data_IF_697772580275
#
_entry.id   IF_697772580275
#
_cell.length_a   1.000
_cell.length_b   1.000
_cell.length_c   1.000
_cell.angle_alpha   90.00
_cell.angle_beta   90.00
_cell.angle_gamma   90.00
#
_symmetry.space_group_name_H-M   'P 1'
#
loop_
_entity.id
_entity.type
_entity.pdbx_description
1 polymer ?
#
# COMPACT_ATOMS: atom_id res chain seq x y z
N UNK A 1 35.39 1.52 -63.24
CA UNK A 1 35.20 1.58 -61.74
C UNK A 1 34.11 2.46 -61.19
N UNK A 2 33.32 4.01 -61.48
CA UNK A 2 32.91 4.26 -61.25
C UNK A 2 31.21 3.60 -60.95
N UNK A 3 30.78 2.87 -61.98
CA UNK A 3 29.85 2.02 -61.89
C UNK A 3 29.43 1.17 -60.80
N UNK A 4 30.38 -0.05 -60.59
CA UNK A 4 30.73 -0.98 -59.72
C UNK A 4 30.51 -0.23 -58.27
N UNK A 5 31.05 1.02 -58.08
CA UNK A 5 31.08 2.06 -56.78
C UNK A 5 29.71 2.51 -56.51
N UNK A 6 28.89 2.79 -57.49
CA UNK A 6 27.06 3.24 -57.36
C UNK A 6 26.55 1.82 -57.25
N UNK A 7 26.35 0.92 -57.75
CA UNK A 7 25.67 -0.27 -57.31
C UNK A 7 26.37 -0.85 -56.05
N UNK A 8 27.49 -1.04 -55.39
CA UNK A 8 27.80 -1.09 -54.00
C UNK A 8 27.29 -0.16 -53.28
N UNK A 9 27.07 1.17 -53.26
CA UNK A 9 26.57 2.30 -52.80
C UNK A 9 25.02 2.03 -52.46
N UNK A 10 24.54 1.66 -53.44
CA UNK A 10 22.62 1.51 -53.75
C UNK A 10 22.56 0.08 -52.96
N UNK A 11 23.65 -1.00 -53.01
CA UNK A 11 23.15 -2.14 -51.96
C UNK A 11 23.23 -2.25 -50.51
N UNK A 12 24.30 -1.01 -50.09
CA UNK A 12 24.34 -0.76 -48.72
C UNK A 12 23.38 0.35 -48.33
N UNK A 13 23.02 1.56 -49.17
CA UNK A 13 22.04 1.97 -48.85
C UNK A 13 20.39 1.24 -48.61
N UNK A 14 20.05 0.17 -49.43
CA UNK A 14 18.98 -0.73 -49.47
C UNK A 14 19.48 -2.06 -47.88
N UNK A 15 20.34 -2.25 -47.41
CA UNK A 15 20.71 -2.57 -46.07
C UNK A 15 20.47 -1.82 -44.93
N UNK A 16 20.00 -0.47 -45.25
CA UNK A 16 20.13 0.72 -44.06
C UNK A 16 18.09 0.72 -44.37
N UNK A 17 17.88 0.17 -44.80
CA UNK A 17 16.20 -0.23 -44.74
C UNK A 17 15.46 -1.22 -44.23
N UNK A 18 16.28 -2.37 -43.82
CA UNK A 18 15.98 -2.63 -43.17
C UNK A 18 15.51 -3.01 -41.72
N UNK A 19 14.81 -1.30 -41.65
CA UNK A 19 14.57 -0.88 -40.12
C UNK A 19 12.97 -1.43 -39.57
N UNK A 20 13.10 -1.80 -38.61
CA UNK A 20 11.50 -2.14 -38.05
C UNK A 20 10.13 -2.94 -38.96
N UNK A 21 10.82 -4.43 -39.03
CA UNK A 21 9.95 -5.22 -39.13
C UNK A 21 8.98 -5.82 -38.04
N UNK A 22 9.46 -5.81 -36.87
CA UNK A 22 8.86 -6.18 -35.60
C UNK A 22 8.36 -4.66 -35.28
N UNK A 23 7.19 -3.88 -36.03
CA UNK A 23 6.99 -2.76 -34.82
C UNK A 23 5.18 -3.25 -34.95
N UNK A 24 5.06 -3.81 -33.77
CA UNK A 24 3.37 -4.05 -33.37
C UNK A 24 3.35 -2.53 -33.04
N UNK A 25 1.94 -2.27 -33.90
CA UNK A 25 1.02 -0.99 -33.45
C UNK A 25 0.35 -1.44 -31.95
N UNK A 26 0.44 0.16 -32.16
CA UNK A 26 -0.01 0.60 -30.48
C UNK A 26 -1.43 -0.07 -30.17
N UNK A 27 -2.46 -0.05 -31.29
CA UNK A 27 -3.80 -0.55 -30.99
C UNK A 27 -3.73 -2.39 -31.31
N UNK A 28 -3.10 -3.35 -31.55
CA UNK A 28 -2.90 -4.30 -31.42
C UNK A 28 -2.08 -4.43 -29.89
N UNK A 29 -2.07 -3.85 -29.06
CA UNK A 29 -1.81 -3.88 -27.63
C UNK A 29 -2.73 -3.60 -26.75
N UNK A 30 -3.04 -4.73 -26.05
CA UNK A 30 -4.01 -4.93 -24.80
C UNK A 30 -3.27 -4.78 -23.37
N UNK A 31 -3.31 -3.09 -23.06
CA UNK A 31 -2.45 -2.63 -21.42
C UNK A 31 -3.48 -2.89 -20.54
N UNK A 32 -2.68 -4.20 -19.38
CA UNK A 32 -3.40 -4.16 -18.08
C UNK A 32 -2.52 -3.83 -17.56
N UNK A 33 -3.84 -3.09 -16.47
CA UNK A 33 -3.90 -1.95 -15.50
C UNK A 33 -4.13 -2.82 -14.34
N UNK A 34 -4.93 -3.75 -14.37
CA UNK A 34 -4.81 -4.00 -12.58
C UNK A 34 -5.44 -5.59 -13.04
N UNK A 35 -4.90 -6.45 -11.89
CA UNK A 35 -4.84 -7.50 -11.53
C UNK A 35 -5.52 -7.78 -10.66
N UNK A 36 -6.80 -8.63 -10.33
CA UNK A 36 -7.44 -9.49 -9.11
C UNK A 36 -6.86 -10.77 -9.23
N UNK A 37 -6.67 -11.42 -8.29
CA UNK A 37 -6.50 -12.86 -8.12
C UNK A 37 -6.89 -13.54 -6.80
N UNK A 38 -7.87 -14.75 -7.28
CA UNK A 38 -8.52 -14.97 -6.21
C UNK A 38 -8.04 -16.99 -6.27
N UNK A 39 -8.65 -17.15 -5.26
CA UNK A 39 -8.60 -18.93 -5.07
C UNK A 39 -9.56 -19.66 -6.27
N UNK A 40 -9.18 -20.13 -7.15
CA UNK A 40 -10.25 -20.98 -8.28
C UNK A 40 -10.46 -22.20 -7.41
N UNK A 41 -12.03 -22.23 -7.92
CA UNK A 41 -12.86 -23.38 -7.35
C UNK A 41 -12.31 -24.62 -8.58
N UNK A 42 -12.66 -25.77 -8.05
CA UNK A 42 -12.50 -27.11 -8.41
C UNK A 42 -10.74 -27.90 -8.91
N UNK A 43 -10.60 -27.89 -9.73
CA UNK A 43 -9.16 -28.55 -10.54
C UNK A 43 -7.97 -27.35 -10.59
N UNK A 44 -8.69 -25.81 -10.83
CA UNK A 44 -7.72 -25.14 -11.12
C UNK A 44 -6.95 -24.24 -9.85
N UNK A 45 -5.96 -23.94 -9.69
CA UNK A 45 -5.55 -22.87 -8.35
C UNK A 45 -5.65 -21.67 -8.65
N UNK A 46 -5.30 -20.85 -9.81
CA UNK A 46 -5.46 -19.35 -9.73
C UNK A 46 -6.79 -19.03 -10.51
N UNK A 47 -7.44 -18.06 -9.83
CA UNK A 47 -8.86 -17.36 -10.48
C UNK A 47 -8.26 -15.77 -11.23
N UNK A 48 -7.74 -15.64 -12.47
CA UNK A 48 -7.35 -14.40 -12.87
C UNK A 48 -8.14 -13.41 -12.94
N UNK A 49 -8.36 -12.34 -12.85
CA UNK A 49 -9.40 -11.06 -13.27
C UNK A 49 -8.10 -10.02 -13.75
N UNK A 50 -8.13 -9.39 -14.92
CA UNK A 50 -7.44 -8.69 -15.35
C UNK A 50 -8.82 -7.38 -15.86
N UNK A 51 -7.73 -6.10 -16.13
CA UNK A 51 -8.83 -5.07 -16.40
C UNK A 51 -7.75 -4.02 -17.73
N UNK A 52 -8.68 -4.08 -18.77
CA UNK A 52 -8.44 -3.41 -20.11
C UNK A 52 -8.74 -1.97 -19.99
N UNK A 53 -8.67 -0.89 -20.51
CA UNK A 53 -8.81 0.20 -21.09
C UNK A 53 -9.30 -0.39 -22.19
N UNK A 54 -10.56 0.76 -22.43
CA UNK A 54 -11.05 0.74 -23.84
C UNK A 54 -10.75 2.62 -24.01
N UNK A 55 -10.11 2.50 -24.80
CA UNK A 55 -9.64 3.56 -25.39
C UNK A 55 -10.40 4.29 -26.18
N UNK A 56 -11.26 3.60 -27.03
CA UNK A 56 -12.47 4.13 -27.74
C UNK A 56 -13.72 5.10 -26.87
N UNK A 57 -14.00 4.10 -25.45
CA UNK A 57 -15.47 4.80 -25.03
C UNK A 57 -14.71 5.59 -24.28
N UNK A 58 -13.40 5.88 -23.65
CA UNK A 58 -12.91 7.06 -22.70
C UNK A 58 -12.55 7.96 -23.88
N UNK A 59 -12.26 7.43 -25.00
CA UNK A 59 -12.46 8.76 -25.92
C UNK A 59 -13.38 9.40 -25.99
N UNK A 60 -14.38 9.49 -26.13
CA UNK A 60 -16.18 9.96 -25.74
C UNK A 60 -16.14 9.80 -27.45
N UNK A 61 -16.20 9.10 -28.44
CA UNK A 61 -16.13 8.80 -29.76
C UNK A 61 -17.53 7.64 -29.52
N UNK A 62 -18.07 6.75 -28.95
CA UNK A 62 -19.21 6.00 -28.77
C UNK A 62 -20.12 6.62 -27.89
N UNK A 63 -20.58 7.60 -27.39
CA UNK A 63 -21.41 8.13 -26.78
C UNK A 63 -21.73 7.24 -25.53
N UNK A 64 -20.68 6.24 -25.13
CA UNK A 64 -20.76 5.26 -23.83
C UNK A 64 -20.24 6.18 -22.41
N UNK A 65 -20.88 6.20 -21.63
CA UNK A 65 -20.99 6.81 -20.05
C UNK A 65 -20.41 5.85 -19.93
N UNK A 66 -18.83 6.17 -19.09
CA UNK A 66 -18.40 5.65 -18.15
C UNK A 66 -18.81 3.78 -17.68
N UNK A 67 -19.63 2.63 -18.06
CA UNK A 67 -19.71 1.56 -18.21
C UNK A 67 -18.80 0.78 -19.10
N UNK A 68 -18.56 1.17 -20.44
CA UNK A 68 -17.96 0.88 -20.91
C UNK A 68 -16.17 1.33 -21.28
N UNK A 69 -16.13 1.77 -20.02
CA UNK A 69 -14.48 2.63 -20.00
C UNK A 69 -13.73 1.07 -20.45
N UNK A 70 -14.10 0.30 -19.41
CA UNK A 70 -12.73 -0.83 -19.25
C UNK A 70 -13.42 -2.75 -19.91
N UNK A 71 -12.24 -3.07 -20.31
CA UNK A 71 -12.76 -4.72 -20.71
C UNK A 71 -12.32 -5.58 -19.19
N UNK A 72 -12.67 -6.38 -18.48
CA UNK A 72 -12.25 -7.44 -17.90
C UNK A 72 -12.18 -8.86 -18.65
N UNK A 73 -11.16 -9.07 -18.51
CA UNK A 73 -10.97 -10.29 -18.75
C UNK A 73 -10.62 -11.34 -17.62
N UNK A 74 -10.61 -12.90 -17.59
CA UNK A 74 -11.15 -13.93 -16.78
C UNK A 74 -10.59 -15.09 -17.40
N UNK A 75 -9.57 -15.93 -16.44
CA UNK A 75 -9.07 -17.17 -16.78
C UNK A 75 -8.69 -17.89 -15.38
N UNK A 76 -8.82 -18.90 -15.24
CA UNK A 76 -8.55 -20.11 -14.42
C UNK A 76 -7.55 -21.36 -14.97
N UNK A 77 -6.48 -21.42 -14.27
CA UNK A 77 -5.45 -22.34 -14.12
C UNK A 77 -4.95 -22.60 -12.75
N UNK A 78 -3.82 -23.68 -13.59
CA UNK A 78 -2.99 -24.20 -12.06
C UNK A 78 -1.90 -23.40 -11.46
N UNK A 79 -1.64 -22.43 -13.26
CA UNK A 79 -0.47 -21.74 -12.81
C UNK A 79 -0.51 -20.57 -13.12
N UNK A 80 -0.27 -19.31 -12.20
CA UNK A 80 -0.72 -17.64 -12.78
C UNK A 80 -0.31 -17.52 -14.08
N UNK A 81 0.64 -17.71 -14.41
CA UNK A 81 1.84 -17.42 -15.81
C UNK A 81 0.88 -18.20 -16.84
N UNK A 82 0.23 -19.58 -16.51
CA UNK A 82 -0.55 -20.36 -17.38
C UNK A 82 -2.43 -19.90 -17.57
N UNK A 83 -2.66 -19.04 -16.64
CA UNK A 83 -3.85 -18.23 -16.05
C UNK A 83 -4.24 -16.61 -16.84
N UNK A 84 -2.62 -15.55 -17.08
CA UNK A 84 -1.75 -14.62 -17.62
C UNK A 84 -2.37 -15.39 -19.23
N UNK A 85 -1.53 -16.22 -19.94
CA UNK A 85 -1.22 -16.88 -21.31
C UNK A 85 -2.79 -17.76 -21.75
N UNK A 86 -3.55 -18.01 -21.10
CA UNK A 86 -5.41 -17.89 -21.16
C UNK A 86 -6.02 -17.17 -21.47
N UNK A 87 -5.87 -15.95 -20.73
CA UNK A 87 -6.45 -14.73 -20.97
C UNK A 87 -5.97 -13.87 -22.47
N UNK A 88 -4.89 -14.00 -22.36
CA UNK A 88 -4.17 -13.83 -24.18
C UNK A 88 -5.26 -14.11 -25.50
N UNK A 89 -5.95 -15.26 -25.18
CA UNK A 89 -6.65 -15.83 -26.31
C UNK A 89 -8.03 -15.33 -26.13
N UNK A 90 -8.33 -14.71 -25.15
CA UNK A 90 -9.68 -13.57 -25.26
C UNK A 90 -9.63 -13.12 -25.60
N UNK A 91 -9.07 -11.96 -26.01
CA UNK A 91 -8.19 -10.56 -27.11
C UNK A 91 -7.72 -10.93 -28.59
N UNK A 92 -8.22 -10.05 -28.89
CA UNK A 92 -7.14 -10.22 -30.26
C UNK A 92 -6.31 -9.01 -30.62
N UNK A 93 -5.87 -8.77 -29.05
CA UNK A 93 -4.87 -8.08 -28.60
C UNK A 93 -3.68 -9.05 -27.99
N UNK A 94 -2.40 -8.50 -28.16
CA UNK A 94 -1.42 -9.07 -27.18
C UNK A 94 -1.26 -8.42 -25.91
N UNK A 95 -1.21 -9.14 -24.98
CA UNK A 95 -1.41 -8.21 -23.61
C UNK A 95 -0.35 -7.71 -22.72
N UNK A 96 0.29 -6.69 -22.87
CA UNK A 96 1.19 -6.05 -21.88
C UNK A 96 1.15 -5.45 -20.53
N UNK A 97 1.94 -6.30 -19.63
CA UNK A 97 1.79 -5.93 -18.32
C UNK A 97 3.06 -5.01 -17.66
N UNK A 98 3.41 -4.04 -18.65
CA UNK A 98 4.17 -3.46 -18.14
C UNK A 98 3.64 -2.52 -17.76
N UNK A 99 2.46 -1.45 -17.81
CA UNK A 99 1.48 -0.83 -17.27
C UNK A 99 0.49 -1.11 -16.34
N UNK A 100 0.62 -2.08 -15.46
CA UNK A 100 -0.19 -3.03 -14.56
C UNK A 100 0.42 -2.00 -13.44
N UNK A 101 -0.57 -1.45 -12.69
CA UNK A 101 -0.57 -0.33 -11.36
C UNK A 101 -1.04 -1.00 -9.98
N UNK A 102 -1.85 -1.95 -10.37
CA UNK A 102 -2.11 -2.78 -9.09
C UNK A 102 -2.07 -4.42 -9.20
N UNK A 103 -1.79 -4.48 -8.10
CA UNK A 103 -2.66 -6.45 -8.08
C UNK A 103 -3.46 -6.15 -6.93
N UNK A 104 -4.50 -7.19 -6.64
CA UNK A 104 -5.65 -7.01 -5.88
C UNK A 104 -5.59 -8.70 -5.30
N UNK A 105 -5.66 -9.16 -4.39
CA UNK A 105 -5.44 -10.41 -3.71
C UNK A 105 -7.00 -10.38 -2.90
N UNK A 106 -7.50 -11.64 -3.31
CA UNK A 106 -8.69 -11.81 -2.48
C UNK A 106 -8.46 -12.33 -1.44
N UNK A 107 -8.82 -12.62 0.14
CA UNK A 107 -8.80 -12.67 1.67
C UNK A 107 -8.64 -14.71 1.16
N UNK A 108 -9.54 -14.94 0.98
CA UNK A 108 -9.43 -16.87 1.04
C UNK A 108 -7.76 -17.19 -0.18
N UNK A 109 -7.73 -16.31 -1.32
CA UNK A 109 -6.06 -16.60 -1.94
C UNK A 109 -5.01 -16.23 -0.71
N UNK A 110 -5.46 -15.23 -0.23
CA UNK A 110 -4.34 -14.63 1.16
C UNK A 110 -4.06 -15.94 1.94
N UNK A 111 -4.95 -16.31 1.98
CA UNK A 111 -5.42 -17.40 3.22
C UNK A 111 -4.12 -19.27 3.09
N UNK A 112 -3.96 -19.04 1.48
CA UNK A 112 -3.00 -20.07 1.10
C UNK A 112 -1.76 -19.57 1.02
N UNK A 113 -1.09 -19.86 2.18
CA UNK A 113 0.53 -19.19 2.15
C UNK A 113 1.36 -19.85 0.53
N UNK A 114 0.75 -21.20 0.42
CA UNK A 114 2.26 -21.56 -0.94
C UNK A 114 1.22 -20.89 -2.27
N UNK A 115 0.17 -20.95 -2.37
CA UNK A 115 -0.63 -20.08 -3.66
C UNK A 115 -0.33 -18.85 -3.54
N UNK A 116 0.07 -17.47 -2.03
CA UNK A 116 0.01 -16.23 -2.60
C UNK A 116 1.69 -16.40 -2.63
N UNK A 117 2.73 -17.14 -2.56
CA UNK A 117 4.32 -17.32 -2.19
C UNK A 117 4.09 -17.50 -3.99
N UNK A 118 3.13 -18.34 -4.61
CA UNK A 118 3.52 -19.01 -6.54
C UNK A 118 3.20 -17.71 -6.91
N UNK A 119 2.06 -17.03 -6.27
CA UNK A 119 1.84 -15.95 -7.47
C UNK A 119 2.75 -14.71 -7.45
N UNK A 120 3.52 -14.45 -6.35
CA UNK A 120 4.38 -13.03 -5.81
C UNK A 120 5.89 -13.62 -6.68
N UNK A 121 6.12 -14.77 -6.70
CA UNK A 121 7.19 -15.75 -7.73
C UNK A 121 6.83 -15.31 -8.80
N UNK A 122 5.61 -16.08 -9.50
CA UNK A 122 4.87 -15.46 -10.59
C UNK A 122 5.29 -13.98 -11.25
N UNK A 123 5.22 -13.11 -10.55
CA UNK A 123 4.81 -11.70 -10.56
C UNK A 123 6.57 -11.30 -11.06
N UNK A 124 7.39 -11.46 -9.74
CA UNK A 124 8.70 -11.23 -10.08
C UNK A 124 9.94 -11.75 -10.71
N UNK A 125 9.39 -12.71 -11.31
CA UNK A 125 9.76 -13.44 -12.41
C UNK A 125 9.40 -12.86 -13.95
N UNK A 126 8.58 -12.06 -13.63
CA UNK A 126 7.95 -11.59 -15.36
C UNK A 126 8.94 -10.52 -15.27
N UNK A 127 9.46 -10.40 -16.82
CA UNK A 127 10.27 -9.09 -17.29
C UNK A 127 9.34 -7.75 -17.65
N UNK A 128 7.71 -8.12 -17.58
CA UNK A 128 7.20 -7.18 -18.00
C UNK A 128 6.60 -6.21 -16.75
N UNK A 129 6.39 -6.96 -15.28
CA UNK A 129 5.60 -6.69 -14.44
C UNK A 129 6.97 -5.79 -13.81
N UNK A 130 6.35 -4.73 -12.93
CA UNK A 130 6.96 -3.39 -12.33
C UNK A 130 7.36 -3.81 -11.25
N UNK A 131 8.57 -3.99 -10.53
CA UNK A 131 8.61 -4.00 -8.97
C UNK A 131 7.95 -2.93 -8.25
N UNK A 132 7.58 -1.88 -8.77
CA UNK A 132 6.59 -0.83 -8.22
C UNK A 132 4.96 -1.03 -8.78
N UNK A 133 4.46 -2.66 -9.08
CA UNK A 133 3.22 -2.80 -8.50
C UNK A 133 2.82 -2.35 -7.38
N UNK A 134 1.68 -2.14 -7.21
CA UNK A 134 0.96 -1.74 -5.44
C UNK A 134 0.29 -3.27 -5.70
N UNK A 135 0.41 -3.47 -4.26
CA UNK A 135 -0.02 -4.36 -3.76
C UNK A 135 -1.34 -3.99 -3.13
N UNK A 136 -2.40 -4.83 -3.26
CA UNK A 136 -3.94 -4.83 -1.78
C UNK A 136 -4.28 -5.76 -1.70
N UNK A 137 -4.72 -5.63 -0.75
CA UNK A 137 -5.76 -6.82 -0.34
C UNK A 137 -7.18 -6.63 -0.32
N UNK A 138 -8.45 -7.80 -0.54
CA UNK A 138 -9.61 -7.14 0.10
C UNK A 138 -10.23 -8.49 0.30
N UNK A 139 -11.61 -8.65 1.85
CA UNK A 139 -11.90 -9.38 2.05
C UNK A 139 -13.13 -9.90 1.16
N UNK A 140 -13.28 -9.24 0.07
CA UNK A 140 -14.15 -9.85 -0.25
C UNK A 140 -12.98 -10.62 -1.62
N UNK A 141 -13.67 -10.57 -3.04
CA UNK A 141 -13.13 -11.18 -3.93
C UNK A 141 -12.32 -9.91 -4.77
N UNK A 142 -11.29 -10.76 -5.50
CA UNK A 142 -10.43 -9.40 -6.12
C UNK A 142 -11.13 -9.08 -7.79
N UNK A 143 -11.77 -10.42 -8.09
CA UNK A 143 -12.86 -9.91 -9.19
C UNK A 143 -13.90 -8.80 -9.27
N UNK A 144 -14.87 -8.94 -7.80
CA UNK A 144 -15.54 -8.00 -7.46
C UNK A 144 -15.06 -6.65 -7.35
N UNK A 145 -13.75 -6.50 -6.93
CA UNK A 145 -13.06 -5.16 -6.71
C UNK A 145 -12.83 -4.42 -8.09
N UNK A 146 -12.39 -5.46 -9.36
CA UNK A 146 -12.09 -5.06 -10.36
C UNK A 146 -13.30 -5.07 -11.20
N UNK A 147 -14.37 -5.46 -10.62
CA UNK A 147 -15.78 -5.34 -11.18
C UNK A 147 -16.52 -3.81 -10.91
N UNK A 148 -16.22 -3.86 -9.60
CA UNK A 148 -16.70 -2.13 -9.36
C UNK A 148 -16.94 -1.35 -9.79
N UNK A 149 -18.03 -0.29 -9.62
CA UNK A 149 -18.11 1.29 -10.72
C UNK A 149 -17.84 2.14 -9.95
N UNK A 150 -16.42 2.61 -10.40
CA UNK A 150 -16.02 4.03 -9.60
C UNK A 150 -16.56 5.27 -10.63
N UNK A 151 -17.55 6.41 -9.93
CA UNK A 151 -18.16 7.42 -10.94
C UNK A 151 -16.93 8.15 -11.41
N UNK A 152 -15.86 8.11 -10.84
CA UNK A 152 -15.09 9.30 -10.52
C UNK A 152 -13.82 8.71 -11.59
N UNK A 153 -13.38 7.52 -11.56
CA UNK A 153 -12.53 7.14 -11.88
C UNK A 153 -12.82 5.80 -12.70
N UNK A 154 -12.50 5.71 -13.74
CA UNK A 154 -13.26 3.93 -14.60
C UNK A 154 -12.21 2.74 -14.33
N UNK A 155 -11.04 3.36 -14.22
CA UNK A 155 -10.42 2.15 -13.68
C UNK A 155 -9.65 2.54 -12.40
N UNK A 156 -9.80 1.33 -11.75
CA UNK A 156 -9.26 0.93 -10.27
C UNK A 156 -7.83 1.40 -9.99
N UNK A 157 -7.01 0.66 -10.90
CA UNK A 157 -5.77 0.67 -10.85
C UNK A 157 -5.26 2.36 -11.74
N UNK A 158 -6.01 3.11 -11.85
CA UNK A 158 -5.46 4.34 -12.24
C UNK A 158 -6.25 5.28 -11.14
N UNK A 159 -7.05 5.03 -10.14
CA UNK A 159 -7.76 5.39 -8.92
C UNK A 159 -6.72 5.31 -7.96
N UNK A 160 -6.47 3.91 -7.77
CA UNK A 160 -5.77 3.55 -6.77
C UNK A 160 -4.22 4.12 -6.80
N UNK A 161 -3.65 4.40 -8.21
CA UNK A 161 -2.25 4.83 -8.51
C UNK A 161 -2.46 6.49 -7.95
N UNK A 162 -3.28 7.25 -8.18
CA UNK A 162 -2.83 8.45 -8.48
C UNK A 162 -3.95 8.95 -6.49
N UNK A 163 -4.36 8.26 -5.87
CA UNK A 163 -4.34 8.01 -4.78
C UNK A 163 -3.11 7.90 -3.95
N UNK A 164 -2.51 6.85 -4.08
CA UNK A 164 -0.92 7.21 -3.82
C UNK A 164 -0.11 8.13 -3.76
N UNK A 165 -0.13 8.59 -5.77
CA UNK A 165 1.00 9.52 -5.91
C UNK A 165 0.28 11.01 -5.34
N UNK A 166 -1.15 11.22 -5.01
CA UNK A 166 -1.62 12.64 -4.87
C UNK A 166 -1.93 12.88 -3.49
N UNK A 167 -2.27 11.80 -3.02
CA UNK A 167 -2.56 11.63 -1.38
C UNK A 167 -1.58 10.97 -0.50
N UNK A 168 0.04 11.31 -0.54
CA UNK A 168 1.17 10.69 -0.08
C UNK A 168 0.65 11.07 1.35
N UNK A 169 0.71 12.47 1.53
CA UNK A 169 0.39 13.21 2.96
C UNK A 169 -0.59 13.09 3.98
N UNK A 170 -1.61 12.12 2.92
CA UNK A 170 -2.51 11.97 3.51
C UNK A 170 -3.13 10.54 3.85
N UNK A 171 -1.96 9.32 3.96
CA UNK A 171 -2.02 7.88 3.76
C UNK A 171 -2.26 7.63 5.10
N UNK A 172 -2.90 8.38 6.34
CA UNK A 172 -2.97 7.84 7.24
C UNK A 172 -4.41 7.21 7.86
N UNK A 173 -4.98 6.83 6.84
CA UNK A 173 -5.81 5.49 7.00
C UNK A 173 -5.71 4.39 6.39
N UNK A 174 -4.25 3.74 5.67
CA UNK A 174 -4.05 2.37 5.06
C UNK A 174 -2.44 2.94 5.00
N UNK A 175 -1.84 1.59 4.67
CA UNK A 175 -0.51 1.35 4.05
C UNK A 175 0.02 1.72 2.73
N UNK A 176 0.89 1.67 2.65
CA UNK A 176 1.87 1.32 1.32
C UNK A 176 2.45 0.27 0.99
N UNK A 177 2.46 -0.73 -0.17
CA UNK A 177 3.30 -2.37 -0.10
C UNK A 177 3.21 -2.06 -1.87
N UNK A 178 4.63 -2.09 -2.42
CA UNK A 178 4.76 -2.66 -3.41
C UNK A 178 5.36 -3.75 -3.43
N UNK A 179 5.63 -4.36 -5.23
CA UNK A 179 6.15 -5.98 -4.89
C UNK A 179 7.79 -5.62 -4.42
N UNK A 180 8.42 -4.69 -4.73
CA UNK A 180 9.69 -5.31 -4.09
C UNK A 180 10.13 -4.78 -2.46
N UNK A 181 9.06 -4.14 -1.81
CA UNK A 181 8.76 -3.99 -0.64
C UNK A 181 8.16 -5.35 0.11
N UNK A 182 7.27 -5.83 -0.30
CA UNK A 182 6.50 -7.10 -0.37
C UNK A 182 7.78 -8.37 -0.59
N UNK A 183 8.73 -8.67 -1.28
CA UNK A 183 9.35 -9.06 -1.09
C UNK A 183 10.60 -9.45 -0.31
N UNK A 184 11.25 -8.13 -0.06
CA UNK A 184 12.22 -7.67 1.09
C UNK A 184 11.47 -7.95 2.37
N UNK A 185 10.20 -7.62 2.61
CA UNK A 185 9.65 -8.01 4.12
C UNK A 185 9.50 -9.89 4.47
N UNK A 186 8.54 -10.54 3.30
CA UNK A 186 8.81 -12.31 3.16
C UNK A 186 9.88 -12.53 3.23
N UNK A 187 11.06 -12.38 2.62
CA UNK A 187 12.49 -12.84 3.01
C UNK A 187 13.18 -12.69 4.52
N UNK A 188 12.95 -11.06 5.21
CA UNK A 188 13.39 -10.93 6.06
C UNK A 188 12.89 -11.39 7.32
N UNK A 189 11.75 -11.14 7.01
CA UNK A 189 10.80 -11.31 8.66
C UNK A 189 9.38 -12.46 8.22
N UNK A 190 9.07 -13.20 7.28
CA UNK A 190 7.83 -13.52 6.57
C UNK A 190 6.74 -12.78 6.84
N UNK A 191 6.84 -11.84 7.55
CA UNK A 191 5.32 -10.58 7.71
C UNK A 191 5.42 -9.95 6.73
N UNK A 192 4.22 -9.24 6.57
CA UNK A 192 3.57 -8.03 5.65
C UNK A 192 2.52 -7.60 6.17
N UNK A 193 2.20 -6.27 5.79
CA UNK A 193 1.11 -5.52 5.80
C UNK A 193 0.98 -4.74 4.25
N UNK A 194 -0.60 -5.55 4.08
CA UNK A 194 -1.20 -4.96 2.56
C UNK A 194 -1.78 -3.85 2.83
N UNK A 195 -2.13 -2.79 2.14
CA UNK A 195 -3.01 -1.54 2.10
C UNK A 195 -4.42 -2.87 1.90
N UNK A 196 -5.56 -2.78 2.90
CA UNK A 196 -6.87 -2.86 2.47
C UNK A 196 -7.25 -2.19 1.77
N UNK A 197 -7.96 -2.13 0.17
CA UNK A 197 -9.28 -1.74 -0.68
C UNK A 197 -10.70 -2.73 -0.18
N UNK A 198 -11.82 -1.83 -0.47
CA UNK A 198 -13.16 -2.27 -0.12
C UNK A 198 -14.07 -1.43 -1.38
N UNK A 199 -15.29 -1.97 -1.69
CA UNK A 199 -16.55 -1.47 -2.48
C UNK A 199 -17.49 -1.33 -1.22
N UNK A 200 -17.34 0.11 -0.74
CA UNK A 200 -18.46 0.38 0.46
C UNK A 200 -19.76 1.38 -0.50
N UNK A 201 -20.57 1.07 -0.12
CA UNK A 201 -22.28 1.93 -1.03
C UNK A 201 -22.23 1.92 -2.44
N UNK A 202 -20.88 0.96 -3.23
CA UNK A 202 -20.56 1.26 -4.60
C UNK A 202 -19.59 2.04 -4.66
N UNK A 203 -18.74 2.77 -3.65
CA UNK A 203 -17.58 3.44 -3.74
C UNK A 203 -16.48 2.75 -3.46
N UNK A 204 -15.61 2.76 -4.11
CA UNK A 204 -14.00 2.24 -4.03
C UNK A 204 -13.26 2.95 -2.70
N UNK A 205 -13.13 2.31 -1.47
CA UNK A 205 -12.23 2.45 -0.35
C UNK A 205 -10.70 1.85 -0.09
N UNK A 206 -9.76 3.24 -0.17
CA UNK A 206 -8.52 2.51 0.36
C UNK A 206 -8.72 2.74 2.04
N UNK A 207 -8.68 1.54 2.94
CA UNK A 207 -9.00 1.93 4.56
C UNK A 207 -8.13 1.00 5.42
N UNK A 208 -7.48 0.64 6.31
CA UNK A 208 -7.21 -0.22 7.16
C UNK A 208 -5.87 -0.80 6.60
N UNK A 209 -5.79 -2.20 6.86
CA UNK A 209 -4.72 -3.03 5.93
C UNK A 209 -4.89 -4.97 6.66
N UNK A 210 -4.24 -5.48 5.83
CA UNK A 210 -4.49 -7.03 6.05
C UNK A 210 -2.95 -7.20 6.81
N UNK A 211 -2.55 -8.28 7.37
CA UNK A 211 -1.85 -8.99 8.39
C UNK A 211 -1.47 -9.69 7.78
N UNK A 212 -0.37 -10.09 7.14
CA UNK A 212 0.25 -12.00 6.46
C UNK A 212 1.07 -11.76 7.48
N UNK A 213 1.37 -13.31 8.21
CA UNK A 213 2.29 -14.02 8.67
C UNK A 213 2.72 -15.29 8.08
N UNK A 214 3.80 -15.41 7.78
CA UNK A 214 4.58 -16.54 7.02
C UNK A 214 3.79 -16.82 5.59
N UNK A 215 3.04 -15.22 4.78
CA UNK A 215 2.81 -15.28 3.87
C UNK A 215 1.64 -16.22 3.85
N UNK A 216 0.85 -15.97 5.20
CA UNK A 216 -0.70 -16.02 5.32
C UNK A 216 -1.20 -15.11 5.61
N UNK A 217 -2.33 -15.15 5.48
CA UNK A 217 -3.87 -13.79 5.96
C UNK A 217 -3.73 -14.14 7.45
N UNK A 218 -3.52 -13.70 8.05
CA UNK A 218 -3.87 -13.34 9.77
C UNK A 218 -4.58 -12.65 10.49
N UNK A 219 -4.92 -11.56 9.60
CA UNK A 219 -6.15 -10.71 10.40
C UNK A 219 -5.70 -9.12 9.69
N UNK A 220 -7.14 -8.21 10.21
CA UNK A 220 -7.53 -6.89 9.37
C UNK A 220 -7.07 -6.20 10.50
N UNK A 221 -6.25 -4.92 10.20
CA UNK A 221 -6.43 -3.49 10.82
C UNK A 221 -7.63 -2.97 10.00
N UNK A 222 -8.13 -2.07 11.06
CA UNK A 222 -9.18 -0.78 10.74
C UNK A 222 -8.20 0.30 10.81
N UNK A 223 -9.11 1.51 10.32
CA UNK A 223 -8.34 2.73 10.47
C UNK A 223 -7.91 3.17 11.46
N UNK A 224 -8.25 3.10 12.85
CA UNK A 224 -7.57 3.51 13.93
C UNK A 224 -5.99 2.53 14.29
N UNK A 225 -6.20 1.01 14.28
CA UNK A 225 -5.18 0.41 14.34
C UNK A 225 -4.01 0.29 13.41
N UNK A 226 -4.40 0.39 11.85
CA UNK A 226 -3.37 1.28 11.00
C UNK A 226 -2.70 2.78 11.27
N UNK A 227 -3.68 3.86 11.97
CA UNK A 227 -2.48 4.55 12.53
C UNK A 227 -2.18 4.47 13.35
N UNK A 228 -2.71 3.96 14.34
CA UNK A 228 -1.20 3.37 15.64
C UNK A 228 -0.41 3.03 14.93
N UNK A 229 -0.14 1.84 13.59
CA UNK A 229 1.39 1.31 13.14
C UNK A 229 2.29 2.72 12.50
N UNK A 230 1.43 3.51 11.87
CA UNK A 230 2.15 4.63 11.16
C UNK A 230 2.65 5.31 12.34
N UNK A 231 1.82 5.70 13.34
CA UNK A 231 2.84 6.34 14.41
C UNK A 231 3.84 5.50 14.78
N UNK A 232 3.84 4.44 15.09
CA UNK A 232 4.79 3.15 15.73
C UNK A 232 6.28 3.78 14.65
N UNK A 233 5.48 3.41 13.14
CA UNK A 233 6.74 3.81 11.79
C UNK A 233 7.09 5.00 12.19
N UNK A 234 6.88 6.07 12.43
CA UNK A 234 6.65 7.73 12.64
C UNK A 234 6.43 7.95 11.26
N UNK A 235 5.72 7.44 10.52
CA UNK A 235 4.91 7.99 8.99
C UNK A 235 3.43 8.24 9.18
N UNK A 236 3.46 9.60 10.48
CA UNK A 236 1.97 9.84 10.86
C UNK A 236 1.71 11.23 10.28
N UNK A 237 2.54 11.90 9.10
CA UNK A 237 2.34 13.02 8.41
C UNK A 237 1.08 13.13 7.92
N UNK A 238 0.54 14.46 8.21
CA UNK A 238 -0.65 14.30 7.59
C UNK A 238 -2.04 13.60 8.05
N UNK A 239 -1.99 13.06 9.10
CA UNK A 239 -2.89 12.53 10.21
C UNK A 239 -3.81 13.76 10.52
N UNK A 240 -5.24 13.40 10.34
CA UNK A 240 -6.25 14.30 11.37
C UNK A 240 -6.94 13.37 12.27
N UNK A 241 -6.51 14.30 13.34
CA UNK A 241 -6.24 13.71 14.59
C UNK A 241 -7.83 14.40 15.64
N UNK A 242 -8.49 14.17 15.92
CA UNK A 242 -9.53 14.76 16.51
C UNK A 242 -9.70 14.80 17.96
N UNK A 243 -9.80 15.37 18.91
CA UNK A 243 -10.11 15.35 20.24
C UNK A 243 -11.40 16.01 20.75
N UNK A 244 -11.40 15.89 21.83
CA UNK A 244 -12.72 16.95 22.70
C UNK A 244 -12.26 17.52 23.51
N UNK A 245 -12.42 18.93 23.38
CA UNK A 245 -12.34 19.83 24.16
C UNK A 245 -13.42 20.93 24.61
N UNK A 246 -13.27 20.75 25.99
CA UNK A 246 -14.41 21.51 26.78
C UNK A 246 -14.02 22.85 26.82
N UNK A 247 -14.66 24.24 25.80
CA UNK A 247 -14.25 25.58 25.87
C UNK A 247 -14.99 26.33 26.99
N UNK A 248 -13.41 26.10 28.09
CA UNK A 248 -14.09 27.07 29.08
C UNK A 248 -14.71 28.65 28.70
N UNK A 249 -14.38 29.34 28.26
CA UNK A 249 -15.06 30.36 27.75
C UNK A 249 -16.71 30.35 27.27
N UNK A 250 -17.24 28.97 26.93
CA UNK A 250 -18.61 29.05 26.29
C UNK A 250 -19.09 27.82 26.85
N UNK A 251 -18.00 27.48 27.85
CA UNK A 251 -18.74 25.99 28.33
C UNK A 251 -19.54 24.78 27.20
N UNK A 252 -19.20 25.12 25.92
CA UNK A 252 -19.42 23.86 25.13
C UNK A 252 -18.32 22.85 25.21
N UNK A 253 -19.00 21.89 24.68
CA UNK A 253 -17.63 20.63 23.97
C UNK A 253 -17.93 20.70 22.37
N UNK A 254 -16.02 20.82 22.27
CA UNK A 254 -16.01 20.67 20.67
C UNK A 254 -14.98 19.76 20.31
N UNK A 255 -15.22 19.61 19.07
CA UNK A 255 -13.98 18.36 18.64
C UNK A 255 -13.15 19.17 17.32
N UNK A 256 -11.70 19.24 18.14
CA UNK A 256 -10.87 20.11 17.35
C UNK A 256 -9.87 19.36 16.66
N UNK A 257 -9.92 19.57 15.15
CA UNK A 257 -9.42 18.67 14.63
C UNK A 257 -7.79 19.38 14.03
N UNK A 258 -6.72 18.30 14.42
CA UNK A 258 -5.24 18.51 14.66
C UNK A 258 -4.65 18.06 12.78
N UNK A 259 -3.79 18.51 11.81
CA UNK A 259 -3.64 17.95 10.88
C UNK A 259 -1.98 18.18 11.20
N UNK A 260 -1.46 16.52 10.95
CA UNK A 260 -0.23 16.52 11.32
C UNK A 260 0.81 16.92 9.89
N UNK A 261 1.70 17.89 9.97
CA UNK A 261 2.33 18.54 8.75
C UNK A 261 3.82 17.65 8.84
N UNK A 262 4.36 17.31 9.92
CA UNK A 262 6.05 16.31 9.81
C UNK A 262 5.49 15.53 11.35
N UNK A 263 6.04 14.34 11.00
CA UNK A 263 6.42 13.20 11.74
C UNK A 263 7.85 13.09 11.90
N UNK A 264 8.21 13.04 13.32
CA UNK A 264 9.77 12.20 13.28
C UNK A 264 9.90 11.42 14.25
N UNK A 265 10.47 10.38 14.10
CA UNK A 265 10.89 8.90 15.31
C UNK A 265 11.98 9.02 15.56
N UNK A 266 12.46 8.51 16.44
CA UNK A 266 14.14 7.75 17.47
C UNK A 266 14.06 6.99 17.91
N UNK A 267 14.24 5.41 18.04
CA UNK A 267 14.65 4.41 18.72
C UNK A 267 15.75 4.19 19.52
N UNK A 268 15.44 4.07 20.26
CA UNK A 268 16.97 3.60 21.38
C UNK A 268 16.65 1.95 22.22
N UNK A 269 17.33 1.08 22.51
CA UNK A 269 17.37 -0.19 22.48
C UNK A 269 18.37 -0.51 23.84
N UNK A 270 17.84 -0.92 24.77
CA UNK A 270 18.75 -1.16 26.08
C UNK A 270 17.98 -2.68 26.75
N UNK A 271 19.09 -3.51 27.39
CA UNK A 271 19.05 -4.23 27.84
C UNK A 271 18.43 -4.08 29.50
N UNK A 272 17.37 -4.98 30.05
CA UNK A 272 16.83 -4.81 31.36
C UNK A 272 17.08 -5.91 32.13
N UNK A 273 17.15 -6.11 33.09
CA UNK A 273 17.16 -7.43 34.17
C UNK A 273 15.72 -8.29 33.51
N UNK A 274 14.69 -7.57 33.03
CA UNK A 274 13.15 -7.42 32.43
C UNK A 274 12.72 -7.94 31.20
N UNK A 275 14.09 -7.46 30.60
CA UNK A 275 14.42 -8.05 29.42
C UNK A 275 14.71 -6.65 28.14
N UNK A 276 14.73 -6.82 27.09
CA UNK A 276 14.62 -5.53 25.85
C UNK A 276 13.47 -4.61 26.12
N UNK A 277 13.95 -3.37 26.15
CA UNK A 277 13.31 -1.87 26.32
C UNK A 277 13.46 -1.59 24.74
N UNK A 278 12.27 -0.99 24.08
CA UNK A 278 12.86 -0.45 23.45
C UNK A 278 11.84 0.80 23.68
N UNK A 279 12.78 2.14 23.71
CA UNK A 279 12.30 3.40 23.96
C UNK A 279 11.61 4.29 22.44
N UNK A 280 10.63 4.99 22.30
CA UNK A 280 10.00 5.78 21.22
C UNK A 280 9.92 6.55 21.65
N UNK A 281 10.77 7.83 21.18
CA UNK A 281 10.57 8.90 20.68
C UNK A 281 9.99 9.48 19.47
N UNK A 282 8.63 10.09 19.69
CA UNK A 282 7.92 10.61 18.48
C UNK A 282 7.54 11.81 18.31
N UNK A 283 8.03 12.73 17.29
CA UNK A 283 7.72 14.60 17.29
C UNK A 283 6.80 14.55 16.24
N UNK A 284 5.63 15.03 16.74
CA UNK A 284 4.41 15.09 15.75
C UNK A 284 4.19 16.90 15.60
N UNK A 285 4.45 17.87 14.56
CA UNK A 285 4.05 19.06 14.39
C UNK A 285 3.06 18.87 13.15
N UNK A 286 1.99 20.40 13.36
CA UNK A 286 0.63 20.43 13.14
C UNK A 286 0.19 21.84 13.25
N UNK A 287 -1.06 21.59 12.83
CA UNK A 287 -1.75 22.77 12.74
C UNK A 287 -3.14 22.55 13.39
N UNK A 288 -4.11 23.41 13.77
CA UNK A 288 -5.28 23.24 13.87
C UNK A 288 -6.06 23.72 12.95
N UNK A 289 -6.68 22.88 12.24
CA UNK A 289 -7.56 22.92 10.84
C UNK A 289 -8.90 23.86 11.10
N UNK A 290 -9.70 23.14 12.17
CA UNK A 290 -10.78 24.24 12.99
C UNK A 290 -10.88 24.51 14.34
N UNK A 291 -11.22 25.95 15.06
CA UNK A 291 -11.22 25.60 16.04
C UNK A 291 -12.32 27.57 15.80
N UNK A 292 -13.73 27.47 15.89
CA UNK A 292 -14.24 28.32 16.48
C UNK A 292 -13.69 29.11 17.66
N UNK A 293 -12.86 30.61 17.19
CA UNK A 293 -12.13 31.42 17.86
C UNK A 293 -12.66 32.66 16.71
N UNK A 294 -12.96 33.95 17.66
CA UNK A 294 -13.72 34.97 16.90
C UNK A 294 -12.32 35.34 16.04
N UNK A 295 -12.80 35.98 14.71
CA UNK A 295 -11.93 36.47 13.87
C UNK A 295 -10.48 36.51 14.03
N UNK A 296 -10.88 37.30 15.14
CA UNK A 296 -9.64 38.15 15.58
C UNK A 296 -8.37 37.84 17.11
N UNK A 297 -8.90 36.57 17.13
CA UNK A 297 -8.48 35.86 18.79
C UNK A 297 -7.68 34.84 18.41
N UNK A 298 -6.72 35.19 18.77
CA UNK A 298 -5.24 34.17 18.55
C UNK A 298 -5.51 33.12 19.63
N UNK A 299 -5.49 31.64 19.40
CA UNK A 299 -5.72 30.71 20.27
C UNK A 299 -4.75 31.22 21.67
N UNK A 300 -5.39 31.30 23.02
CA UNK A 300 -4.50 31.52 24.50
C UNK A 300 -3.60 30.23 23.82
N UNK A 301 -2.27 30.60 24.74
CA UNK A 301 -1.00 29.69 25.02
C UNK A 301 -1.39 28.32 25.61
N UNK A 302 -2.36 28.18 26.99
CA UNK A 302 -2.59 27.51 27.73
C UNK A 302 -3.83 26.38 27.00
N UNK A 303 -4.71 26.86 25.94
CA UNK A 303 -5.08 26.06 25.39
C UNK A 303 -4.37 25.46 24.55
N UNK A 304 -3.78 26.04 23.94
CA UNK A 304 -2.56 25.28 22.82
C UNK A 304 -1.86 24.55 23.89
N UNK A 305 -1.06 24.51 24.56
CA UNK A 305 -0.78 23.79 25.74
C UNK A 305 -1.59 22.19 26.07
N UNK A 306 -2.76 23.08 26.31
CA UNK A 306 -3.63 21.92 27.19
C UNK A 306 -4.10 20.87 25.38
N UNK A 307 -4.05 21.22 24.61
CA UNK A 307 -4.83 20.50 23.43
C UNK A 307 -3.36 19.38 22.88
N UNK A 308 -2.16 20.26 23.05
CA UNK A 308 -1.07 19.41 22.52
C UNK A 308 -1.19 18.61 23.44
N UNK A 309 -1.04 18.42 24.91
CA UNK A 309 -1.69 16.91 25.75
C UNK A 309 -2.38 16.04 25.68
N UNK A 310 -3.49 16.67 24.68
CA UNK A 310 -4.50 15.67 24.57
C UNK A 310 -3.87 14.85 23.36
N UNK A 311 -3.79 15.21 21.98
CA UNK A 311 -3.15 14.81 21.28
C UNK A 311 -2.21 13.92 21.12
N UNK A 312 -1.22 14.38 22.26
CA UNK A 312 0.37 13.31 22.70
C UNK A 312 -0.53 12.14 23.33
N UNK A 313 -1.58 12.35 24.35
CA UNK A 313 -2.16 11.23 25.17
C UNK A 313 -2.89 10.32 23.54
N UNK A 314 -3.30 10.97 22.86
CA UNK A 314 -4.23 10.07 21.88
C UNK A 314 -3.32 9.23 21.07
N UNK A 315 -2.08 10.29 20.54
CA UNK A 315 -1.07 9.62 19.68
C UNK A 315 -0.57 8.16 20.74
N UNK A 316 -0.44 8.57 21.96
CA UNK A 316 0.36 7.54 22.98
C UNK A 316 -0.87 6.44 22.82
N UNK A 317 -2.02 6.45 23.10
CA UNK A 317 -3.30 5.60 23.06
C UNK A 317 -3.11 4.54 21.60
N UNK A 318 -3.47 5.24 20.71
CA UNK A 318 -2.91 4.57 19.42
C UNK A 318 -2.01 3.72 19.37
N UNK A 319 -0.69 4.21 19.62
CA UNK A 319 0.29 3.54 19.29
C UNK A 319 0.49 2.03 20.19
N UNK A 320 0.02 2.79 21.07
CA UNK A 320 0.56 1.68 22.84
C UNK A 320 -0.50 0.11 22.22
N UNK A 321 -1.89 0.94 21.78
CA UNK A 321 -2.72 -0.52 20.97
C UNK A 321 -2.36 -1.10 19.71
N UNK A 322 -1.41 -0.17 19.43
CA UNK A 322 -1.24 -1.26 18.43
C UNK A 322 0.26 -2.04 18.33
N UNK A 323 1.01 -1.61 19.15
CA UNK A 323 1.94 -1.96 19.31
C UNK A 323 1.61 -3.95 20.33
N UNK A 324 0.85 -3.52 21.43
CA UNK A 324 -0.27 -4.70 22.11
C UNK A 324 -0.37 -5.50 21.30
N UNK A 325 -1.38 -5.44 20.14
CA UNK A 325 -1.87 -5.82 19.21
C UNK A 325 -0.93 -6.67 18.12
N UNK A 326 0.27 -6.34 17.85
CA UNK A 326 0.78 -6.68 17.23
C UNK A 326 1.86 -7.96 18.60
N UNK A 327 2.08 -7.40 19.65
CA UNK A 327 2.72 -7.98 20.30
C UNK A 327 2.23 -9.15 20.98
N UNK A 328 0.90 -9.28 20.99
CA UNK A 328 -0.17 -10.38 21.90
C UNK A 328 -0.67 -10.94 21.11
N UNK A 329 -1.52 -10.38 20.08
CA UNK A 329 -2.23 -11.00 19.14
C UNK A 329 -1.93 -11.92 18.17
N UNK A 330 -0.74 -11.31 17.32
CA UNK A 330 -0.33 -11.23 15.74
C UNK A 330 1.05 -12.03 16.33
N UNK A 331 1.93 -11.99 17.07
CA UNK A 331 3.66 -12.42 17.31
C UNK A 331 4.07 -12.01 16.04
N UNK A 332 3.44 -10.28 15.44
CA UNK A 332 4.83 -10.11 14.63
C UNK A 332 5.02 -8.92 14.65
N UNK A 333 6.36 -8.55 14.58
CA UNK A 333 7.40 -7.17 14.30
C UNK A 333 7.32 -6.77 13.14
N UNK A 334 5.95 -5.90 13.12
CA UNK A 334 4.84 -4.78 11.94
C UNK A 334 5.77 -3.81 11.72
N UNK A 335 6.28 -3.48 12.59
CA UNK A 335 7.49 -2.16 12.65
C UNK A 335 8.52 -2.30 12.44
N UNK A 336 9.40 -3.58 12.07
CA UNK A 336 10.61 -4.26 12.00
C UNK A 336 11.79 -3.95 12.96
N UNK A 337 11.49 -3.50 14.15
CA UNK A 337 11.85 -2.72 15.23
C UNK A 337 13.05 -3.97 15.69
N UNK A 338 12.92 -5.02 15.66
CA UNK A 338 14.51 -5.93 15.87
C UNK A 338 15.26 -5.39 14.73
N UNK A 339 15.09 -5.26 13.57
CA UNK A 339 16.03 -4.98 12.32
C UNK A 339 16.74 -3.56 12.75
N UNK A 340 15.66 -2.53 13.34
CA UNK A 340 16.85 -1.71 13.86
C UNK A 340 17.41 -1.64 14.85
N UNK A 341 16.77 -2.70 15.68
CA UNK A 341 17.84 -2.91 16.72
C UNK A 341 19.57 -3.14 15.95
N UNK A 342 19.12 -4.37 15.45
CA UNK A 342 20.45 -4.94 14.67
C UNK A 342 21.52 -3.67 14.13
N UNK A 343 20.62 -3.12 13.41
CA UNK A 343 21.29 -2.07 12.63
C UNK A 343 22.51 -0.62 14.02
N UNK A 344 21.15 -0.66 14.78
CA UNK A 344 21.91 0.31 15.67
C UNK A 344 22.50 -0.29 16.84
N UNK A 345 22.58 -1.42 17.45
CA UNK A 345 23.26 -2.37 18.32
C UNK A 345 23.23 -3.73 18.19
N UNK A 346 24.46 -4.22 16.76
CA UNK A 346 24.72 -5.95 16.97
C UNK A 346 24.82 -6.48 17.41
N UNK A 347 25.54 -5.57 18.75
CA UNK A 347 25.82 -6.73 20.05
C UNK A 347 24.84 -7.30 20.93
N UNK A 348 23.96 -6.19 21.07
CA UNK A 348 22.77 -6.58 21.57
C UNK A 348 21.53 -7.10 20.94
N UNK A 349 21.63 -7.17 19.74
CA UNK A 349 20.81 -8.09 18.83
C UNK A 349 20.98 -9.16 18.92
N UNK A 350 22.29 -9.89 18.35
CA UNK A 350 23.26 -11.01 18.86
C UNK A 350 22.37 -11.96 20.10
N UNK A 351 22.40 -10.92 21.14
CA UNK A 351 21.73 -11.76 22.54
C UNK A 351 20.14 -12.37 22.23
N UNK A 352 19.42 -11.77 21.82
CA UNK A 352 18.24 -12.46 21.69
C UNK A 352 17.77 -12.95 19.98
N UNK A 353 19.01 -13.37 19.42
CA UNK A 353 19.54 -13.67 17.76
C UNK A 353 18.56 -15.39 17.69
N UNK A 354 19.05 -15.98 18.82
CA UNK A 354 18.04 -17.46 18.94
C UNK A 354 16.69 -17.54 18.88
N UNK A 355 16.28 -16.57 19.47
CA UNK A 355 14.41 -15.91 19.58
C UNK A 355 14.06 -15.14 19.01
N UNK A 356 14.35 -14.56 18.05
CA UNK A 356 13.25 -12.97 17.95
C UNK A 356 12.00 -12.89 18.03
N UNK A 357 11.63 -13.56 18.23
CA UNK A 357 9.86 -13.81 18.11
C UNK A 357 9.72 -13.62 19.78
N UNK A 358 10.24 -14.42 20.11
CA UNK A 358 10.06 -14.35 21.92
C UNK A 358 10.41 -13.15 22.48
N UNK A 359 12.00 -12.36 22.08
CA UNK A 359 12.49 -11.16 21.80
C UNK A 359 11.23 -10.26 21.96
N UNK A 360 10.55 -10.01 20.83
CA UNK A 360 9.47 -9.11 20.29
C UNK A 360 8.55 -9.56 21.49
N UNK A 361 7.88 -10.55 21.63
CA UNK A 361 7.01 -10.48 22.32
C UNK A 361 7.02 -10.58 24.17
N UNK A 362 7.93 -10.03 24.22
CA UNK A 362 8.78 -9.49 25.67
C UNK A 362 9.19 -8.32 25.59
N UNK A 363 9.65 -7.65 24.66
CA UNK A 363 9.97 -6.16 24.33
C UNK A 363 8.60 -5.16 25.46
N UNK A 364 9.79 -4.65 25.91
CA UNK A 364 8.60 -3.53 26.49
C UNK A 364 9.10 -2.17 25.53
N UNK A 365 7.38 -1.74 25.96
CA UNK A 365 7.87 -0.22 24.83
C UNK A 365 7.61 1.01 25.39
N UNK A 366 8.42 1.70 25.55
CA UNK A 366 8.80 3.06 26.45
C UNK A 366 8.29 4.58 25.16
N UNK A 367 7.19 5.17 25.18
CA UNK A 367 6.67 5.98 24.46
C UNK A 367 7.36 7.30 25.33
N UNK A 368 8.19 7.86 24.61
CA UNK A 368 8.03 9.82 24.30
C UNK A 368 7.36 10.71 23.45
N UNK A 369 6.09 10.78 23.71
CA UNK A 369 5.48 11.86 22.17
C UNK A 369 5.12 13.07 22.91
N UNK A 370 5.58 14.06 22.07
CA UNK A 370 5.40 15.63 21.95
C UNK A 370 4.56 16.06 20.79
N UNK A 371 3.77 16.90 20.97
CA UNK A 371 3.18 17.46 20.09
C UNK A 371 3.37 18.93 19.65
N UNK A 372 3.66 19.58 18.45
CA UNK A 372 3.50 21.13 18.45
C UNK A 372 2.58 21.49 17.32
N UNK A 373 1.93 22.69 18.01
CA UNK A 373 0.65 22.80 17.21
C UNK A 373 1.63 24.10 16.79
N UNK A 374 1.70 24.07 15.25
CA UNK A 374 2.00 25.38 14.85
C UNK A 374 1.01 26.32 14.41
N UNK A 375 1.04 27.98 14.39
CA UNK A 375 0.38 28.87 14.67
C UNK A 375 -0.31 29.33 12.73
#
# INVERSE_FOLDING_TARGET
>A
MHKRLRIMLCLAAALLFTGCWDKMELEDRGFVISIGIDKAGGESAFDLTMTLPNVAAIAGKDGAEGENARTLLHAQADALSAAMHKADAQTGRSLHYGHTKIAVFGADFLSDAELFKQAINALDRSSEVSQKLILLATEDTAADILAAKSPNEPLIGTFVSNFYKNNADNLHITVAMNLEQLLLNLNTTGHAILPRITVEDGDIRLSGAAILKNAALTGWLNETQTRGLLWLRGEGEGTLLTVPYDDPATARNRNVPFRTTHCTRTLAFRDTEDGLVCRLTLHAMGSIEEMTVTPDMLIPNDTLQTLSRQFEREITTELQQAFTLFQTEYGIDADHLLRELYKQNPNLYRQYADNLDAAFRQMTLETDIRVTITR
#
